data_IF_325533216181
#
_entry.id   IF_325533216181
#
_cell.length_a   1.000
_cell.length_b   1.000
_cell.length_c   1.000
_cell.angle_alpha   90.00
_cell.angle_beta   90.00
_cell.angle_gamma   90.00
#
_symmetry.space_group_name_H-M   'P 1'
#
loop_
_entity.id
_entity.type
_entity.pdbx_description
1 polymer ?
#
# COMPACT_ATOMS: atom_id res chain seq x y z
N UNK A 1 -1.72 12.27 17.46
CA UNK A 1 -2.84 12.08 16.01
C UNK A 1 -2.85 10.91 16.03
N UNK A 2 -3.87 10.83 14.91
CA UNK A 2 -4.17 9.04 14.51
C UNK A 2 -3.82 9.39 12.54
N UNK A 3 -3.20 8.73 12.46
CA UNK A 3 -2.98 8.52 10.64
C UNK A 3 -3.59 6.93 10.13
N UNK A 4 -3.77 7.14 9.13
CA UNK A 4 -4.02 5.85 8.30
C UNK A 4 -3.25 5.88 6.88
N UNK A 5 -2.69 4.73 6.95
CA UNK A 5 -1.53 4.80 5.80
C UNK A 5 -1.96 3.17 4.97
N UNK A 6 -2.06 3.95 3.61
CA UNK A 6 -3.11 3.30 2.73
C UNK A 6 -1.34 2.18 1.91
N UNK A 7 -1.76 1.32 1.33
CA UNK A 7 -0.77 0.15 0.84
C UNK A 7 0.12 0.80 -0.31
N UNK A 8 -0.26 1.65 -0.78
CA UNK A 8 1.28 2.67 -1.09
C UNK A 8 2.10 3.30 -0.80
N UNK A 9 1.76 3.26 0.39
CA UNK A 9 2.34 4.08 1.33
C UNK A 9 4.06 4.20 1.68
N UNK A 10 4.55 4.50 1.69
CA UNK A 10 6.14 4.70 2.07
C UNK A 10 6.28 3.87 3.60
N UNK A 11 6.58 2.93 3.57
CA UNK A 11 7.09 2.04 5.40
C UNK A 11 7.69 3.15 5.67
N UNK A 12 9.08 3.75 5.30
CA UNK A 12 9.84 5.19 5.97
C UNK A 12 8.72 6.57 6.84
N UNK A 13 8.03 6.69 6.06
CA UNK A 13 7.13 7.59 6.28
C UNK A 13 6.37 6.83 7.72
N UNK A 14 5.76 5.62 7.64
CA UNK A 14 4.99 5.72 8.81
C UNK A 14 5.43 5.36 9.70
N UNK A 15 7.04 4.87 9.70
CA UNK A 15 7.94 4.61 10.53
C UNK A 15 8.06 5.66 11.32
N UNK A 16 8.38 6.64 10.44
CA UNK A 16 8.83 8.17 11.11
C UNK A 16 7.82 8.45 12.12
N UNK A 17 6.52 8.33 11.60
CA UNK A 17 5.35 8.89 12.28
C UNK A 17 5.39 8.12 13.73
N UNK A 18 5.10 6.77 13.63
CA UNK A 18 5.11 5.89 14.76
C UNK A 18 6.04 6.37 15.76
N UNK A 19 7.26 6.62 15.35
CA UNK A 19 8.59 7.14 16.35
C UNK A 19 8.31 8.52 16.74
N UNK A 20 7.59 9.05 15.99
CA UNK A 20 7.06 10.67 16.17
C UNK A 20 6.09 10.60 17.79
N UNK A 21 5.73 9.13 18.05
CA UNK A 21 4.51 8.89 18.97
C UNK A 21 2.74 9.16 18.78
N UNK A 22 3.22 8.74 16.94
CA UNK A 22 1.54 8.97 16.57
C UNK A 22 1.16 7.50 16.23
N UNK A 23 -0.34 7.64 16.33
CA UNK A 23 -0.91 6.46 16.06
C UNK A 23 -0.86 6.18 14.67
N UNK A 24 -0.55 4.95 14.27
CA UNK A 24 -0.51 4.65 12.52
C UNK A 24 -1.31 2.94 12.40
N UNK A 25 -2.53 3.44 11.61
CA UNK A 25 -2.90 2.10 11.03
C UNK A 25 -2.67 2.14 9.92
N UNK A 26 -2.32 1.07 9.81
CA UNK A 26 -2.26 0.39 7.68
C UNK A 26 -2.95 -0.17 6.89
N UNK A 27 -3.57 -0.06 6.39
CA UNK A 27 -4.34 -0.96 5.03
C UNK A 27 -4.29 -1.34 4.24
N UNK A 28 -4.08 -2.69 4.15
CA UNK A 28 -3.70 -3.64 2.94
C UNK A 28 -5.12 -3.62 1.80
N UNK A 29 -4.55 -4.03 0.46
CA UNK A 29 -5.31 -4.29 -0.75
C UNK A 29 -6.18 -5.37 -0.14
N UNK A 30 -7.66 -6.31 -0.06
CA UNK A 30 -7.80 -6.78 -0.30
C UNK A 30 -8.20 -7.94 -1.78
N UNK A 31 -8.60 -7.21 -2.66
CA UNK A 31 -8.74 -7.64 -4.18
C UNK A 31 -6.85 -7.36 -4.52
N UNK A 32 -6.12 -8.70 -4.77
CA UNK A 32 -4.97 -8.32 -5.39
C UNK A 32 -5.20 -8.41 -7.12
N UNK A 33 -4.61 -7.50 -7.55
CA UNK A 33 -4.23 -7.49 -9.26
C UNK A 33 -4.36 -8.80 -10.07
N UNK A 34 -4.94 -8.12 -10.67
CA UNK A 34 -4.91 -8.99 -12.24
C UNK A 34 -3.00 -9.71 -12.22
N UNK A 35 -3.04 -10.73 -12.44
CA UNK A 35 -1.62 -11.45 -12.39
C UNK A 35 -1.05 -11.48 -13.61
N UNK A 36 0.05 -10.86 -13.35
CA UNK A 36 1.47 -10.40 -14.95
C UNK A 36 1.20 -11.50 -16.49
N UNK A 37 0.75 -12.63 -16.25
CA UNK A 37 -0.02 -13.49 -17.86
C UNK A 37 -1.37 -12.96 -18.22
N UNK A 38 -2.27 -12.61 -17.39
CA UNK A 38 -3.87 -12.38 -17.56
C UNK A 38 -3.25 -10.67 -18.17
N UNK A 39 -3.46 -9.91 -17.75
CA UNK A 39 -2.13 -8.38 -18.30
C UNK A 39 -1.48 -8.40 -19.05
N UNK A 40 0.00 -9.49 -19.58
CA UNK A 40 0.47 -9.39 -20.74
C UNK A 40 -0.90 -9.75 -22.12
N UNK A 41 -1.66 -11.08 -21.51
CA UNK A 41 -2.45 -11.42 -22.68
C UNK A 41 -3.64 -10.31 -22.92
N UNK A 42 -3.94 -9.42 -22.28
CA UNK A 42 -4.63 -8.56 -22.98
C UNK A 42 -4.23 -7.15 -23.51
N UNK A 43 -2.87 -7.35 -23.45
CA UNK A 43 -1.93 -6.08 -24.52
C UNK A 43 -2.33 -6.35 -25.78
N UNK A 44 -2.70 -5.01 -26.68
CA UNK A 44 -2.83 -5.56 -28.32
C UNK A 44 -1.13 -5.28 -28.68
N UNK A 45 -0.62 -6.20 -28.97
CA UNK A 45 1.21 -6.16 -29.53
C UNK A 45 0.29 -6.31 -31.18
#
# INVERSE_FOLDING_TARGET
MRFLADESCDFTAVTALRTAGHNVSAVGEISPGAKDPVVLAACPF
#
